data_IF_636173160158
#
_entry.id   IF_636173160158
#
_cell.length_a   1.000
_cell.length_b   1.000
_cell.length_c   1.000
_cell.angle_alpha   90.00
_cell.angle_beta   90.00
_cell.angle_gamma   90.00
#
_symmetry.space_group_name_H-M   'P 1'
#
loop_
_entity.id
_entity.type
_entity.pdbx_description
1 polymer ?
#
# COMPACT_ATOMS: atom_id res chain seq x y z
N UNK A 1 -0.07 -40.95 1.43
CA UNK A 1 -0.32 -39.55 1.61
C UNK A 1 0.13 -38.51 2.12
N UNK A 2 0.54 -38.23 1.14
CA UNK A 2 1.58 -37.15 1.30
C UNK A 2 2.19 -36.38 0.59
N UNK A 3 2.74 -35.05 -0.08
CA UNK A 3 3.63 -34.65 -0.97
C UNK A 3 3.37 -33.32 -0.36
N UNK A 4 4.09 -32.94 0.78
CA UNK A 4 4.98 -31.62 1.22
C UNK A 4 6.08 -31.42 0.13
N UNK A 5 5.55 -30.65 -0.79
CA UNK A 5 6.84 -30.18 -1.67
C UNK A 5 7.10 -28.92 -0.56
N UNK A 6 8.75 -28.76 -0.35
CA UNK A 6 9.49 -27.76 0.39
C UNK A 6 9.20 -26.46 -0.65
N UNK A 7 8.66 -25.71 -0.52
CA UNK A 7 8.68 -23.95 -0.77
C UNK A 7 10.15 -24.04 -0.64
N UNK A 8 11.30 -24.00 -1.58
CA UNK A 8 12.10 -23.09 -1.57
C UNK A 8 11.67 -21.61 -2.40
N UNK A 9 12.05 -20.65 -1.16
CA UNK A 9 11.71 -19.66 -1.99
C UNK A 9 13.07 -18.91 -2.64
N UNK A 10 13.20 -19.23 -3.72
CA UNK A 10 14.24 -18.85 -4.71
C UNK A 10 13.58 -17.30 -4.31
N UNK A 11 14.90 -16.25 -4.44
CA UNK A 11 14.52 -15.26 -4.69
C UNK A 11 14.27 -14.51 -5.42
N UNK A 12 13.12 -13.76 -5.97
CA UNK A 12 12.20 -13.45 -7.11
C UNK A 12 13.20 -13.01 -7.80
N UNK A 13 14.28 -12.93 -9.13
CA UNK A 13 15.18 -12.22 -9.54
C UNK A 13 14.44 -12.59 -10.94
N UNK A 14 14.02 -11.84 -11.48
CA UNK A 14 13.36 -12.08 -12.83
C UNK A 14 12.73 -10.01 -12.95
N UNK A 15 11.39 -10.49 -14.23
CA UNK A 15 11.23 -9.34 -14.71
C UNK A 15 10.09 -9.00 -14.05
N UNK A 16 9.10 -10.13 -13.11
CA UNK A 16 8.18 -10.28 -11.92
C UNK A 16 8.51 -8.99 -11.01
N UNK A 17 9.97 -9.73 -10.24
CA UNK A 17 10.52 -8.48 -9.50
C UNK A 17 10.61 -6.43 -9.96
N UNK A 18 10.68 -6.71 -10.97
CA UNK A 18 10.56 -5.20 -11.54
C UNK A 18 9.47 -4.95 -11.61
N UNK A 19 8.52 -5.21 -11.95
CA UNK A 19 6.95 -5.13 -12.44
C UNK A 19 6.55 -4.78 -10.93
N UNK A 20 7.03 -5.42 -9.82
CA UNK A 20 6.17 -5.65 -8.32
C UNK A 20 6.73 -4.24 -7.86
N UNK A 21 8.45 -4.02 -8.18
CA UNK A 21 8.86 -2.48 -7.84
C UNK A 21 8.05 -1.42 -8.30
N UNK A 22 7.65 -1.50 -9.27
CA UNK A 22 7.16 -0.36 -10.23
C UNK A 22 5.29 -0.16 -9.71
N UNK A 23 4.86 -1.41 -9.82
CA UNK A 23 3.44 -1.63 -9.09
C UNK A 23 3.39 -0.91 -7.49
N UNK A 24 4.80 -1.54 -6.72
CA UNK A 24 4.98 -0.64 -5.81
C UNK A 24 5.08 0.75 -5.11
N UNK A 25 5.67 1.09 -6.45
CA UNK A 25 5.87 2.93 -6.75
C UNK A 25 4.25 3.48 -6.44
N UNK A 26 3.94 3.12 -7.94
CA UNK A 26 2.30 3.67 -7.62
C UNK A 26 1.19 3.45 -6.92
N UNK A 27 1.50 2.60 -6.15
CA UNK A 27 0.78 1.93 -4.91
C UNK A 27 0.85 2.98 -4.15
N UNK A 28 2.23 3.39 -3.76
CA UNK A 28 2.45 4.04 -2.74
C UNK A 28 2.28 5.98 -3.14
N UNK A 29 2.07 6.27 -4.66
CA UNK A 29 1.91 7.18 -4.85
C UNK A 29 0.42 7.46 -4.85
N UNK A 30 -0.25 6.69 -5.13
CA UNK A 30 -1.92 6.72 -5.29
C UNK A 30 -2.39 6.76 -3.88
N UNK A 31 -1.85 5.52 -2.82
CA UNK A 31 -2.38 6.16 -1.55
C UNK A 31 -2.02 7.53 -0.96
N UNK A 32 -0.49 8.37 -1.30
CA UNK A 32 -0.60 9.47 -0.65
C UNK A 32 -1.71 10.11 -1.68
N UNK A 33 -2.01 10.14 -2.63
CA UNK A 33 -3.29 10.87 -2.86
C UNK A 33 -4.50 10.79 -2.29
N UNK A 34 -4.47 9.42 -2.10
CA UNK A 34 -5.87 9.13 -1.34
C UNK A 34 -5.97 9.35 0.07
N UNK A 35 -4.63 9.16 0.85
CA UNK A 35 -4.82 10.22 2.56
C UNK A 35 -4.69 11.43 2.21
N UNK A 36 -4.64 12.06 1.37
CA UNK A 36 -4.75 13.85 1.16
C UNK A 36 -6.12 14.05 0.66
N UNK A 37 -6.75 13.16 0.30
CA UNK A 37 -7.89 13.42 -0.33
C UNK A 37 -8.94 13.51 0.81
N UNK A 38 -8.54 12.29 1.01
CA UNK A 38 -9.70 12.10 2.45
C UNK A 38 -9.15 13.18 3.71
N UNK A 39 -7.82 13.32 4.27
CA UNK A 39 -7.50 15.17 4.70
C UNK A 39 -8.42 16.04 4.34
N UNK A 40 -8.88 16.11 3.14
CA UNK A 40 -9.04 17.44 3.05
C UNK A 40 -11.00 17.41 2.74
N UNK A 41 -11.40 16.28 3.13
CA UNK A 41 -13.25 16.11 2.61
C UNK A 41 -13.66 15.40 4.18
N UNK A 42 -12.40 15.09 4.82
CA UNK A 42 -12.75 14.81 6.32
C UNK A 42 -13.37 16.03 7.15
N UNK A 43 -14.53 15.91 8.18
CA UNK A 43 -14.76 16.52 8.87
C UNK A 43 -13.99 16.92 10.05
N UNK A 44 -13.36 16.26 10.15
CA UNK A 44 -12.35 16.26 11.50
C UNK A 44 -11.73 15.32 11.85
N UNK A 45 -10.68 15.07 12.72
CA UNK A 45 -9.44 14.37 12.79
C UNK A 45 -9.86 12.95 13.14
N UNK A 46 -10.74 12.71 14.03
CA UNK A 46 -11.28 11.26 14.12
C UNK A 46 -12.09 10.41 12.96
N UNK A 47 -12.97 11.31 11.94
CA UNK A 47 -13.63 11.05 11.38
C UNK A 47 -12.30 10.60 10.11
N UNK A 48 -11.54 11.43 9.58
CA UNK A 48 -10.43 11.00 9.06
C UNK A 48 -9.59 9.88 9.67
N UNK A 49 -9.24 9.64 10.35
CA UNK A 49 -8.82 8.32 11.32
C UNK A 49 -9.38 7.29 10.36
N UNK A 50 -10.83 7.37 11.08
CA UNK A 50 -11.72 6.39 10.70
C UNK A 50 -12.01 5.86 9.03
N UNK A 51 -11.96 6.95 8.16
CA UNK A 51 -11.64 6.92 6.49
C UNK A 51 -10.56 6.10 5.96
N UNK A 52 -9.67 6.92 6.75
CA UNK A 52 -8.20 6.40 6.35
C UNK A 52 -8.53 4.53 6.87
N UNK A 53 -8.57 4.43 8.04
CA UNK A 53 -8.77 3.13 8.60
C UNK A 53 -9.63 1.95 7.52
N UNK A 54 -11.08 1.94 7.23
CA UNK A 54 -11.71 1.63 6.22
C UNK A 54 -10.39 1.18 4.82
N UNK A 55 -10.27 2.29 4.46
CA UNK A 55 -8.99 2.06 2.75
C UNK A 55 -8.35 1.19 3.29
N UNK A 56 -7.69 0.70 4.47
CA UNK A 56 -6.64 0.57 4.74
C UNK A 56 -5.14 1.22 4.68
N UNK A 57 -5.46 2.77 4.78
CA UNK A 57 -4.28 3.16 5.08
C UNK A 57 -3.87 4.13 6.41
N UNK A 58 -2.91 5.09 6.22
CA UNK A 58 -2.27 5.61 7.42
C UNK A 58 -1.98 7.28 7.06
N UNK A 59 -2.29 7.32 8.24
CA UNK A 59 -1.94 9.51 7.85
C UNK A 59 -0.80 9.99 7.46
N UNK A 60 0.08 9.10 7.96
CA UNK A 60 1.72 9.16 7.49
C UNK A 60 1.82 8.93 5.87
N UNK A 61 1.13 7.88 4.89
CA UNK A 61 0.71 7.71 3.51
C UNK A 61 1.06 9.10 2.87
N UNK A 62 -0.14 9.47 3.68
CA UNK A 62 -0.31 11.94 3.18
C UNK A 62 1.17 12.08 3.19
N UNK A 63 1.75 12.00 4.22
CA UNK A 63 3.12 12.89 3.93
C UNK A 63 4.05 12.54 3.10
N UNK A 64 3.95 11.71 2.27
CA UNK A 64 5.14 11.81 1.74
C UNK A 64 4.89 12.30 0.12
N UNK A 65 5.59 13.25 0.05
CA UNK A 65 5.81 13.77 -1.27
C UNK A 65 6.13 13.24 -2.39
N UNK A 66 5.72 12.34 -3.09
CA UNK A 66 5.59 11.75 -4.15
C UNK A 66 5.86 13.31 -5.04
#
# INVERSE_FOLDING_TARGET
MTWARPAIAEPETGTFAEAKALEKEHSTIQNSKAARTVASHAMDSLDCADLLEMLGLSATEGKVRA
#
